data_IF_224208652959
#
_entry.id   IF_224208652959
#
_cell.length_a   1.000
_cell.length_b   1.000
_cell.length_c   1.000
_cell.angle_alpha   90.00
_cell.angle_beta   90.00
_cell.angle_gamma   90.00
#
_symmetry.space_group_name_H-M   'P 1'
#
loop_
_entity.id
_entity.type
_entity.pdbx_description
1 polymer ?
#
# COMPACT_ATOMS: atom_id res chain seq x y z
N UNK A 1 -3.12 10.38 -18.27
CA UNK A 1 -3.57 11.18 -17.13
C UNK A 1 -4.45 12.33 -17.33
N UNK A 2 -5.39 11.96 -17.21
CA UNK A 2 -6.79 12.93 -17.37
C UNK A 2 -7.44 13.25 -16.40
N UNK A 3 -7.84 14.23 -16.00
CA UNK A 3 -8.55 14.84 -15.01
C UNK A 3 -10.38 14.92 -15.52
N UNK A 4 -10.69 14.22 -14.64
CA UNK A 4 -12.23 13.88 -15.31
C UNK A 4 -13.28 14.55 -14.10
N UNK A 5 -14.23 15.48 -14.42
CA UNK A 5 -15.19 16.16 -13.04
C UNK A 5 -16.33 15.44 -13.10
N UNK A 6 -16.73 15.04 -12.30
CA UNK A 6 -18.47 14.63 -12.50
C UNK A 6 -18.75 15.22 -11.09
N UNK A 7 -19.73 16.27 -11.36
CA UNK A 7 -20.11 17.15 -10.07
C UNK A 7 -19.46 18.35 -9.38
N UNK A 8 -19.41 18.16 -8.41
CA UNK A 8 -18.04 18.85 -7.62
C UNK A 8 -16.85 18.26 -7.01
N UNK A 9 -16.24 17.26 -8.09
CA UNK A 9 -15.40 16.40 -7.47
C UNK A 9 -14.51 16.36 -8.70
N UNK A 10 -13.35 16.58 -8.62
CA UNK A 10 -12.06 16.53 -9.65
C UNK A 10 -11.60 14.79 -9.58
N UNK A 11 -11.20 13.78 -10.79
CA UNK A 11 -10.59 12.89 -10.12
C UNK A 11 -9.42 12.48 -11.15
N UNK A 12 -8.93 12.07 -10.60
CA UNK A 12 -7.29 11.34 -11.65
C UNK A 12 -6.98 10.09 -11.93
N UNK A 13 -7.49 10.35 -13.60
CA UNK A 13 -8.20 8.73 -14.20
C UNK A 13 -6.75 8.64 -15.39
N UNK A 14 -6.27 7.07 -15.31
CA UNK A 14 -5.06 6.78 -15.85
C UNK A 14 -5.38 6.80 -17.15
N UNK A 15 -4.24 6.57 -18.33
CA UNK A 15 -5.09 6.46 -19.41
C UNK A 15 -5.66 4.88 -19.98
N UNK A 16 -5.88 4.25 -19.05
CA UNK A 16 -6.43 2.64 -18.81
C UNK A 16 -7.78 3.49 -18.72
N UNK A 17 -8.70 4.09 -18.46
CA UNK A 17 -9.79 4.54 -17.31
C UNK A 17 -9.86 4.11 -16.11
N UNK A 18 -8.74 3.54 -15.71
CA UNK A 18 -8.53 3.20 -13.84
C UNK A 18 -9.23 4.56 -12.92
N UNK A 19 -9.50 4.67 -11.98
CA UNK A 19 -9.98 5.56 -10.87
C UNK A 19 -8.33 5.36 -10.38
N UNK A 20 -7.66 6.12 -10.17
CA UNK A 20 -5.98 6.62 -9.68
C UNK A 20 -5.91 7.31 -7.72
N UNK A 21 -6.71 7.82 -7.99
CA UNK A 21 -6.94 8.56 -6.42
C UNK A 21 -8.46 9.52 -6.30
N UNK A 22 -8.41 9.98 -5.50
CA UNK A 22 -9.42 11.18 -5.02
C UNK A 22 -8.64 12.46 -4.93
N UNK A 23 -8.73 13.51 -5.77
CA UNK A 23 -8.04 15.01 -5.32
C UNK A 23 -9.11 15.70 -4.78
N UNK A 24 -9.19 15.88 -3.05
CA UNK A 24 -10.15 16.89 -2.86
C UNK A 24 -10.18 18.37 -3.81
N UNK A 25 -10.76 19.24 -4.23
CA UNK A 25 -10.90 20.47 -4.56
C UNK A 25 -10.41 21.51 -3.51
N UNK A 26 -8.97 22.01 -3.51
CA UNK A 26 -8.98 23.22 -2.47
C UNK A 26 -9.82 24.35 -2.36
N UNK A 27 -11.08 24.08 -1.54
CA UNK A 27 -11.34 26.18 -1.20
C UNK A 27 -10.62 26.18 -0.27
N UNK A 28 -10.56 27.66 -0.48
CA UNK A 28 -9.35 27.96 0.47
C UNK A 28 -10.47 29.16 1.75
N UNK A 29 -10.50 28.73 2.55
CA UNK A 29 -11.29 29.14 4.13
C UNK A 29 -10.21 29.56 5.13
N UNK A 30 -10.13 30.72 5.04
CA UNK A 30 -9.48 31.19 6.42
C UNK A 30 -10.22 31.63 7.27
N UNK A 31 -10.18 31.29 8.56
CA UNK A 31 -9.79 32.29 9.90
C UNK A 31 -9.97 31.54 10.97
N UNK A 32 -9.10 31.88 11.75
CA UNK A 32 -8.65 31.50 13.40
C UNK A 32 -9.83 31.35 14.36
N UNK A 33 -9.96 30.47 15.24
CA UNK A 33 -10.79 30.40 16.56
C UNK A 33 -10.13 29.38 17.56
N UNK A 34 -9.03 29.88 18.22
CA UNK A 34 -9.71 29.57 19.85
C UNK A 34 -9.44 28.31 20.38
N UNK A 35 -8.32 28.18 21.35
CA UNK A 35 -7.96 27.13 22.24
C UNK A 35 -8.92 26.27 22.69
N UNK A 36 -8.39 25.14 21.80
CA UNK A 36 -9.51 23.48 22.62
C UNK A 36 -8.17 23.18 23.70
N UNK A 37 -8.46 22.64 25.09
CA UNK A 37 -7.45 21.95 25.78
C UNK A 37 -6.39 21.08 24.91
N UNK A 38 -5.31 21.19 25.09
CA UNK A 38 -4.55 19.74 24.47
C UNK A 38 -4.93 18.52 24.69
N UNK A 39 -5.40 17.94 23.35
CA UNK A 39 -5.51 16.45 23.58
C UNK A 39 -4.66 15.95 23.96
N UNK A 40 -4.37 14.99 24.78
CA UNK A 40 -3.21 14.31 25.07
C UNK A 40 -2.38 13.83 23.67
N UNK A 41 -1.63 14.86 22.96
CA UNK A 41 -0.92 14.43 21.20
C UNK A 41 0.09 13.43 21.42
N UNK A 42 -0.69 12.12 20.64
CA UNK A 42 0.71 11.10 20.37
C UNK A 42 1.80 12.11 19.79
N UNK A 43 3.14 11.97 19.91
CA UNK A 43 4.00 13.13 19.41
C UNK A 43 4.09 13.14 18.08
N UNK A 44 4.23 14.31 17.80
CA UNK A 44 4.09 14.78 16.53
C UNK A 44 5.48 14.75 15.88
N UNK A 45 5.57 13.93 15.59
CA UNK A 45 7.10 13.66 14.64
C UNK A 45 7.97 11.91 14.76
N UNK A 46 6.52 11.22 15.75
CA UNK A 46 7.00 9.78 15.33
C UNK A 46 6.13 9.39 13.87
N UNK A 47 7.49 9.31 13.08
CA UNK A 47 7.23 8.65 11.76
C UNK A 47 6.89 7.04 12.24
N UNK A 48 5.71 6.65 12.46
CA UNK A 48 5.12 5.22 12.63
C UNK A 48 5.40 4.40 11.42
N UNK A 49 6.78 4.48 11.16
CA UNK A 49 7.17 2.80 10.63
C UNK A 49 7.30 1.60 11.03
N UNK A 50 5.80 1.34 10.67
CA UNK A 50 5.89 -0.46 11.36
C UNK A 50 6.37 -1.41 10.56
N UNK A 51 7.31 -2.38 11.39
CA UNK A 51 7.83 -2.83 10.54
C UNK A 51 7.40 -4.43 9.76
N UNK A 52 7.74 -4.65 9.11
CA UNK A 52 6.77 -6.01 8.12
C UNK A 52 7.93 -6.95 8.26
N UNK A 53 7.61 -8.00 9.14
CA UNK A 53 8.95 -9.46 9.16
C UNK A 53 8.05 -10.70 7.63
N UNK A 54 6.91 -10.50 7.44
CA UNK A 54 6.35 -10.79 6.16
C UNK A 54 6.48 -10.53 4.89
N UNK A 55 7.50 -9.40 4.58
CA UNK A 55 7.22 -8.79 3.53
C UNK A 55 7.57 -9.56 2.37
N UNK A 56 8.77 -10.34 2.63
CA UNK A 56 8.82 -11.47 1.68
C UNK A 56 8.50 -12.56 1.34
N UNK A 57 7.29 -13.19 2.19
CA UNK A 57 6.76 -14.30 2.16
C UNK A 57 5.16 -13.65 1.11
N UNK A 58 4.96 -12.21 1.36
CA UNK A 58 3.95 -11.67 0.75
C UNK A 58 4.27 -10.99 -0.30
N UNK A 59 5.37 -11.05 -0.34
CA UNK A 59 6.17 -10.59 -2.21
C UNK A 59 5.69 -11.79 -2.87
N UNK A 60 6.67 -12.86 -2.68
CA UNK A 60 6.55 -14.23 -3.56
C UNK A 60 4.91 -14.63 -3.55
N UNK A 61 4.05 -14.20 -2.45
CA UNK A 61 2.73 -14.69 -2.60
C UNK A 61 1.80 -14.02 -3.41
N UNK A 62 2.37 -12.65 -3.99
CA UNK A 62 1.81 -11.41 -4.37
C UNK A 62 2.45 -12.07 -6.39
N UNK A 63 3.42 -12.29 -6.57
CA UNK A 63 4.43 -12.83 -7.71
C UNK A 63 3.87 -14.09 -7.87
N UNK A 64 3.25 -14.85 -7.50
CA UNK A 64 2.60 -16.34 -7.94
C UNK A 64 1.09 -16.18 -7.86
N UNK A 65 0.85 -14.49 -7.63
CA UNK A 65 -0.78 -14.50 -7.91
C UNK A 65 -1.49 -15.20 -7.37
N UNK A 66 -1.60 -15.71 -5.60
CA UNK A 66 -2.50 -16.20 -5.03
C UNK A 66 -3.87 -15.88 -4.45
N UNK A 67 -4.52 -16.65 -4.36
CA UNK A 67 -5.96 -15.80 -4.86
C UNK A 67 -6.12 -15.46 -3.36
N UNK A 68 -5.86 -16.06 -1.99
CA UNK A 68 -6.15 -15.53 -0.85
C UNK A 68 -5.52 -14.45 -0.31
N UNK A 69 -4.33 -14.12 -1.14
CA UNK A 69 -3.89 -12.86 -0.41
C UNK A 69 -4.37 -11.61 -0.59
N UNK A 70 -5.10 -11.55 -2.27
CA UNK A 70 -5.94 -10.84 -2.51
C UNK A 70 -7.35 -10.92 -2.21
N UNK A 71 -7.80 -12.00 -1.55
CA UNK A 71 -8.83 -11.88 -0.66
C UNK A 71 -9.02 -11.04 0.85
N UNK A 72 -7.68 -11.22 0.97
CA UNK A 72 -7.67 -10.45 2.34
C UNK A 72 -7.12 -9.26 2.87
N UNK A 73 -6.83 -8.77 1.23
CA UNK A 73 -6.43 -7.23 1.12
C UNK A 73 -8.06 -6.56 1.02
N UNK A 74 -8.66 -6.95 0.01
CA UNK A 74 -10.31 -6.76 -0.22
C UNK A 74 -10.61 -7.04 1.09
N UNK A 75 -10.87 -7.71 1.72
CA UNK A 75 -11.65 -7.89 3.12
C UNK A 75 -10.81 -6.61 3.86
N UNK A 76 -10.14 -6.40 4.18
CA UNK A 76 -9.42 -5.49 5.04
C UNK A 76 -9.54 -4.03 4.23
N UNK A 77 -9.88 -4.20 3.42
CA UNK A 77 -10.14 -2.72 2.04
C UNK A 77 -11.47 -2.46 2.32
N UNK A 78 -12.56 -3.85 2.63
CA UNK A 78 -13.84 -3.49 2.93
C UNK A 78 -14.53 -3.05 4.73
N UNK A 79 -13.38 -3.94 5.55
CA UNK A 79 -13.66 -3.57 6.44
C UNK A 79 -13.27 -2.71 7.63
N UNK A 80 -11.92 -2.07 7.23
CA UNK A 80 -11.05 -1.07 7.95
C UNK A 80 -10.70 -0.26 7.45
N UNK A 81 -10.56 0.19 5.77
CA UNK A 81 -10.66 0.95 5.11
C UNK A 81 -12.62 1.77 4.70
N UNK A 82 -13.12 0.85 5.10
CA UNK A 82 -14.93 1.71 4.78
C UNK A 82 -15.00 2.04 3.23
N UNK A 83 -15.94 1.93 2.98
CA UNK A 83 -16.43 2.25 1.96
C UNK A 83 -17.72 3.38 2.30
N UNK A 84 -17.81 3.90 0.94
CA UNK A 84 -18.49 5.67 0.66
C UNK A 84 -19.47 5.00 -0.46
N UNK A 85 -20.62 5.70 -0.19
CA UNK A 85 -21.31 5.81 -2.02
C UNK A 85 -21.10 4.13 -2.94
N UNK A 86 -20.67 3.19 -1.96
CA UNK A 86 -20.48 1.97 -2.76
C UNK A 86 -19.18 1.77 -2.98
N UNK A 87 -18.25 2.22 -2.72
CA UNK A 87 -16.23 2.87 -3.52
C UNK A 87 -15.79 2.43 -2.27
N UNK A 88 -14.79 1.52 -2.34
CA UNK A 88 -13.93 1.26 -1.27
C UNK A 88 -12.91 2.93 -1.20
N UNK A 89 -12.99 2.97 0.16
CA UNK A 89 -12.10 4.37 0.08
C UNK A 89 -10.95 4.49 -0.05
N UNK A 90 -10.05 2.97 -0.39
CA UNK A 90 -8.82 2.56 -0.82
C UNK A 90 -8.76 1.34 -1.68
N UNK A 91 -7.56 1.27 -2.26
CA UNK A 91 -7.47 0.60 -3.27
C UNK A 91 -6.70 -0.62 -2.73
N UNK A 92 -7.35 -1.42 -3.41
CA UNK A 92 -6.17 -2.86 -2.98
C UNK A 92 -5.34 -3.19 -3.60
N UNK A 93 -5.09 -2.88 -4.57
CA UNK A 93 -3.50 -2.72 -5.32
C UNK A 93 -2.39 -1.49 -4.63
N UNK A 94 -2.85 -0.42 -3.90
CA UNK A 94 -2.46 0.19 -2.93
C UNK A 94 -1.85 -0.50 -1.55
N UNK A 95 -2.30 -0.99 -1.37
CA UNK A 95 -2.30 -1.44 0.16
C UNK A 95 -1.46 -3.09 -0.29
N UNK A 96 -1.72 -3.81 -1.36
CA UNK A 96 -0.54 -5.13 -1.77
C UNK A 96 0.62 -4.16 -1.77
N UNK A 97 0.58 -3.28 -2.19
CA UNK A 97 1.95 -2.34 -2.80
C UNK A 97 3.16 -2.20 -1.59
N UNK A 98 2.11 -1.36 -0.10
CA UNK A 98 2.51 -1.20 0.88
C UNK A 98 3.02 -2.33 1.99
N UNK A 99 2.25 -3.79 1.49
CA UNK A 99 2.69 -4.97 2.33
C UNK A 99 3.58 -5.88 1.79
N UNK A 100 3.99 -5.16 0.31
CA UNK A 100 5.12 -5.78 -0.09
C UNK A 100 6.64 -5.13 -0.17
N UNK A 101 6.77 -4.08 1.04
CA UNK A 101 7.50 -3.22 1.54
C UNK A 101 8.02 -4.10 2.99
N UNK A 102 9.34 -3.69 3.09
CA UNK A 102 9.75 -4.52 4.80
C UNK A 102 9.19 -3.27 5.95
N UNK A 103 8.75 -2.26 5.88
CA UNK A 103 8.13 -1.66 6.80
C UNK A 103 7.14 -0.68 5.95
N UNK A 104 5.81 -0.47 7.24
CA UNK A 104 4.43 0.55 6.44
C UNK A 104 4.75 1.83 6.81
N UNK A 105 5.08 2.81 6.24
CA UNK A 105 4.85 4.07 6.83
C UNK A 105 4.46 4.81 5.70
N UNK A 106 4.02 5.97 6.43
CA UNK A 106 3.17 7.02 5.59
C UNK A 106 3.41 7.72 4.50
N UNK A 107 5.31 7.42 4.73
CA UNK A 107 5.87 8.23 3.29
C UNK A 107 6.18 6.93 2.44
N UNK A 108 6.34 5.50 2.69
CA UNK A 108 6.46 5.08 1.72
C UNK A 108 4.95 4.72 1.24
N UNK A 109 3.94 4.89 2.01
CA UNK A 109 2.47 4.59 0.75
C UNK A 109 2.40 6.13 -0.17
N UNK A 110 2.19 5.32 -1.18
CA UNK A 110 1.96 6.27 -2.37
C UNK A 110 3.42 7.28 -2.71
N UNK A 111 4.36 6.60 -2.90
CA UNK A 111 5.36 7.65 -3.55
C UNK A 111 5.12 7.04 -4.95
N UNK A 112 4.87 8.47 -5.45
CA UNK A 112 4.48 8.33 -7.10
C UNK A 112 3.19 8.49 -7.53
N UNK A 113 1.70 8.73 -6.36
CA UNK A 113 0.64 8.42 -6.39
C UNK A 113 -0.23 9.81 -6.62
N UNK A 114 0.26 11.08 -6.14
CA UNK A 114 -0.33 12.31 -5.88
C UNK A 114 -1.22 12.02 -5.00
N UNK A 115 -1.38 11.31 -3.83
CA UNK A 115 -2.59 10.55 -2.49
C UNK A 115 -2.55 11.89 -1.50
N UNK A 116 -3.67 12.09 -1.11
CA UNK A 116 -3.68 12.72 0.17
C UNK A 116 -3.23 12.52 1.13
N UNK A 117 -2.54 13.35 2.33
CA UNK A 117 -2.17 12.56 3.74
C UNK A 117 -3.18 11.85 4.45
N UNK A 118 -4.53 12.12 4.11
CA UNK A 118 -5.57 10.97 4.58
C UNK A 118 -5.79 9.67 4.28
N UNK A 119 -5.71 9.95 2.36
CA UNK A 119 -5.76 8.12 1.75
C UNK A 119 -4.36 8.05 2.11
N UNK A 120 -3.36 8.11 2.24
CA UNK A 120 -2.01 6.99 2.89
C UNK A 120 -1.77 6.99 4.45
N UNK A 121 -2.47 7.77 5.28
CA UNK A 121 -2.63 7.34 6.91
C UNK A 121 -3.64 5.97 6.65
N UNK A 122 -4.52 5.88 5.77
CA UNK A 122 -5.67 5.04 5.50
C UNK A 122 -5.44 3.60 5.53
N UNK A 123 -4.22 4.06 3.93
CA UNK A 123 -3.84 2.71 3.31
C UNK A 123 -2.83 2.03 4.32
N UNK A 124 -1.79 2.86 5.11
CA UNK A 124 -1.38 2.54 6.21
C UNK A 124 -2.21 1.49 6.71
N UNK A 125 -3.33 2.15 7.04
CA UNK A 125 -3.41 1.66 8.81
C UNK A 125 -4.43 0.09 8.22
N UNK A 126 -5.20 0.31 6.66
CA UNK A 126 -5.43 -0.78 6.11
C UNK A 126 -4.40 -1.96 5.92
N UNK A 127 -3.28 -1.62 5.34
CA UNK A 127 -1.99 -2.27 5.16
C UNK A 127 -1.76 -2.99 7.03
N UNK A 128 -1.61 -2.42 8.09
CA UNK A 128 -1.50 -3.31 9.46
C UNK A 128 -2.99 -3.90 9.55
N UNK A 129 -3.93 -4.06 8.90
CA UNK A 129 -5.19 -4.78 9.61
C UNK A 129 -4.47 -5.91 8.64
N UNK A 130 -4.49 -5.81 7.43
CA UNK A 130 -4.74 -6.75 6.64
C UNK A 130 -3.05 -7.77 7.09
N UNK A 131 -2.51 -7.41 7.44
CA UNK A 131 -1.00 -8.27 8.13
C UNK A 131 -1.15 -8.68 8.39
N UNK A 132 -2.49 -8.76 9.99
CA UNK A 132 -2.83 -9.78 11.05
C UNK A 132 -3.15 -10.67 9.83
N UNK A 133 -4.27 -10.69 9.07
CA UNK A 133 -5.42 -11.50 8.10
C UNK A 133 -4.26 -12.63 7.65
N UNK A 134 -2.83 -12.22 7.09
CA UNK A 134 -2.31 -12.84 6.39
C UNK A 134 -1.56 -13.37 7.26
N UNK A 135 -0.89 -12.98 8.83
CA UNK A 135 -0.77 -13.72 9.68
C UNK A 135 -1.08 -14.77 10.22
N UNK A 136 -2.74 -14.84 10.58
CA UNK A 136 -3.61 -15.92 10.47
C UNK A 136 -3.97 -16.77 10.04
N UNK A 137 -4.08 -16.31 8.81
CA UNK A 137 -3.97 -16.93 7.53
C UNK A 137 -2.39 -18.44 7.60
N UNK A 138 -1.67 -17.48 7.53
CA UNK A 138 -0.49 -18.42 7.55
C UNK A 138 -0.21 -19.50 9.10
N UNK A 139 -0.57 -19.03 10.10
CA UNK A 139 -0.34 -19.71 10.88
C UNK A 139 -1.75 -20.78 10.65
N UNK A 140 -2.80 -20.80 10.49
CA UNK A 140 -3.64 -22.14 10.14
C UNK A 140 -3.00 -22.78 9.06
N UNK A 141 -2.37 -22.25 8.07
CA UNK A 141 -1.88 -23.17 6.74
C UNK A 141 -0.24 -22.90 6.89
N UNK A 142 -0.40 -24.17 8.05
CA UNK A 142 1.64 -24.10 7.51
C UNK A 142 2.39 -24.55 6.33
N UNK A 143 1.18 -25.58 5.80
CA UNK A 143 2.14 -25.86 4.50
C UNK A 143 2.06 -24.78 3.22
N UNK A 144 1.49 -23.74 3.56
CA UNK A 144 1.30 -22.83 2.56
C UNK A 144 2.42 -21.58 3.15
N UNK A 145 2.99 -21.32 4.71
CA UNK A 145 3.94 -20.87 4.93
C UNK A 145 5.18 -21.28 4.66
N UNK A 146 5.52 -22.93 4.74
CA UNK A 146 6.60 -23.39 4.69
C UNK A 146 7.29 -23.46 2.93
N UNK A 147 6.11 -23.26 1.89
CA UNK A 147 6.53 -23.37 0.52
C UNK A 147 6.69 -21.86 0.27
N UNK A 148 6.03 -21.01 1.13
CA UNK A 148 6.50 -19.43 0.41
C UNK A 148 7.91 -19.30 1.09
N UNK A 149 8.19 -19.77 2.47
CA UNK A 149 9.76 -19.68 2.95
C UNK A 149 10.80 -19.80 2.32
N UNK A 150 10.13 -21.61 1.85
CA UNK A 150 11.18 -22.25 0.92
C UNK A 150 11.62 -21.24 -0.32
N UNK A 151 10.59 -20.40 -0.91
CA UNK A 151 10.72 -19.71 -2.00
C UNK A 151 11.53 -18.25 -2.09
N UNK A 152 10.80 -18.05 -0.94
CA UNK A 152 11.69 -16.64 -0.46
C UNK A 152 13.73 -16.88 -0.26
N UNK A 153 13.65 -17.91 0.44
CA UNK A 153 14.64 -18.40 0.79
C UNK A 153 15.60 -18.80 -0.85
N UNK A 154 14.98 -19.18 -1.55
CA UNK A 154 15.84 -19.65 -2.82
C UNK A 154 15.68 -18.09 -3.97
N UNK A 155 15.26 -17.43 -3.79
CA UNK A 155 14.88 -15.87 -4.32
C UNK A 155 15.78 -14.68 -3.55
N UNK A 156 16.67 -15.02 -2.28
CA UNK A 156 17.29 -14.02 -1.72
C UNK A 156 18.55 -14.71 -2.23
N UNK A 157 18.89 -16.12 -2.84
CA UNK A 157 20.54 -16.51 -3.40
C UNK A 157 20.50 -16.37 -4.99
N UNK A 158 19.39 -15.42 -5.08
CA UNK A 158 19.35 -14.79 -7.08
C UNK A 158 20.25 -13.23 -6.91
N UNK A 159 21.63 -13.35 -7.50
CA UNK A 159 21.87 -12.12 -7.49
C UNK A 159 21.31 -11.11 -8.19
N UNK A 160 20.79 -9.68 -7.81
CA UNK A 160 20.19 -8.83 -8.37
C UNK A 160 20.82 -8.40 -9.60
N UNK A 161 20.13 -9.07 -10.47
CA UNK A 161 20.50 -8.74 -11.54
C UNK A 161 19.92 -7.52 -12.19
N UNK A 162 20.73 -6.50 -11.77
CA UNK A 162 20.71 -5.02 -12.63
C UNK A 162 21.02 -5.17 -13.96
N UNK A 163 19.72 -4.78 -15.13
CA UNK A 163 19.45 -5.04 -16.38
C UNK A 163 20.91 -5.44 -16.94
N UNK A 164 20.85 -6.57 -17.61
CA UNK A 164 22.27 -6.68 -18.05
C UNK A 164 22.40 -5.90 -19.62
N UNK A 165 23.42 -5.05 -19.54
CA UNK A 165 23.60 -4.10 -20.87
C UNK A 165 25.14 -5.36 -20.84
N UNK A 166 25.22 -6.36 -21.62
CA UNK A 166 26.70 -6.76 -22.08
C UNK A 166 27.47 -5.69 -22.67
N UNK A 167 28.03 -5.04 -21.83
CA UNK A 167 28.87 -4.11 -22.80
C UNK A 167 29.85 -4.92 -23.25
N UNK A 168 30.07 -5.45 -24.33
CA UNK A 168 31.11 -6.45 -25.37
C UNK A 168 32.67 -5.36 -25.17
N UNK A 169 33.14 -5.54 -24.32
CA UNK A 169 34.48 -5.24 -23.74
C UNK A 169 35.37 -6.68 -24.88
N UNK A 170 35.64 -6.45 -26.16
CA UNK A 170 35.76 -7.50 -26.66
C UNK A 170 35.85 -7.07 -28.31
N UNK A 171 36.46 -5.45 -28.76
CA UNK A 171 37.39 -5.48 -29.55
C UNK A 171 38.61 -4.67 -29.98
N UNK A 172 39.89 -5.14 -29.78
CA UNK A 172 40.90 -4.76 -30.33
C UNK A 172 41.61 -4.32 -28.95
#
# INVERSE_FOLDING_TARGET
MQRKTIGSYTYLVNDFGDLVCYAPDETPSATPSTDRPAKRGRPAGAITSTPNPLYALISEAADLGLPWLEDIVYGACVTSGGVSNGKMNCCPRHVLRTLTRPSISIETVGFGLGCSLRAKQRTAQVARHALGGIELYLERNPEVRSRLENLATRNNSKPLYLGGYELNAGYN
#
